data_IF_793837019565
#
_entry.id   IF_793837019565
#
_cell.length_a   1.000
_cell.length_b   1.000
_cell.length_c   1.000
_cell.angle_alpha   90.00
_cell.angle_beta   90.00
_cell.angle_gamma   90.00
#
_symmetry.space_group_name_H-M   'P 1'
#
loop_
_entity.id
_entity.type
_entity.pdbx_description
1 polymer ?
#
# COMPACT_ATOMS: atom_id res chain seq x y z
N UNK A 1 4.93 -13.65 -18.50
CA UNK A 1 6.21 -13.08 -18.39
C UNK A 1 6.81 -14.01 -16.89
N UNK A 2 7.47 -14.38 -16.94
CA UNK A 2 8.35 -15.17 -15.71
C UNK A 2 9.15 -14.40 -15.24
N UNK A 3 8.52 -13.52 -13.92
CA UNK A 3 9.29 -13.01 -12.66
C UNK A 3 10.65 -13.74 -12.46
N UNK A 4 11.99 -13.08 -12.87
CA UNK A 4 13.37 -13.51 -12.24
C UNK A 4 12.57 -13.37 -10.78
N UNK A 5 13.49 -14.22 -10.10
CA UNK A 5 13.16 -14.04 -8.86
C UNK A 5 14.20 -13.22 -8.07
N UNK A 6 14.13 -12.30 -7.31
CA UNK A 6 14.77 -11.05 -7.42
C UNK A 6 15.62 -11.82 -5.61
N UNK A 7 16.82 -11.34 -5.65
CA UNK A 7 17.76 -12.28 -4.92
C UNK A 7 17.07 -11.34 -3.23
N UNK A 8 17.09 -11.89 -2.29
CA UNK A 8 16.46 -11.64 -0.69
C UNK A 8 18.09 -10.53 -0.20
N UNK A 9 17.55 -9.19 -0.09
CA UNK A 9 18.75 -7.92 0.73
C UNK A 9 17.60 -7.72 1.78
N UNK A 10 17.99 -7.83 3.01
CA UNK A 10 16.94 -7.27 3.85
C UNK A 10 17.21 -5.99 3.60
N UNK A 11 18.73 -5.30 3.80
CA UNK A 11 18.96 -3.62 4.09
C UNK A 11 18.34 -3.38 2.52
N UNK A 12 18.35 -3.47 1.51
CA UNK A 12 17.67 -2.76 0.16
C UNK A 12 16.52 -2.79 1.02
N UNK A 13 15.55 -3.72 1.42
CA UNK A 13 14.38 -3.88 1.76
C UNK A 13 14.23 -2.54 3.11
N UNK A 14 15.07 -2.38 3.69
CA UNK A 14 14.54 -1.49 5.36
C UNK A 14 15.23 -0.21 4.72
N UNK A 15 15.90 -0.17 3.48
CA UNK A 15 16.01 1.02 3.17
C UNK A 15 14.89 1.57 2.40
N UNK A 16 13.82 0.55 1.63
CA UNK A 16 12.70 0.94 0.83
C UNK A 16 11.80 1.39 2.38
N UNK A 17 11.35 0.19 3.27
CA UNK A 17 11.05 0.33 4.20
C UNK A 17 10.87 1.99 4.79
N UNK A 18 11.89 2.59 5.26
CA UNK A 18 12.41 3.47 5.48
C UNK A 18 12.34 4.62 4.43
N UNK A 19 12.42 4.66 3.62
CA UNK A 19 11.77 5.33 2.64
C UNK A 19 10.25 5.64 2.18
N UNK A 20 9.45 4.24 2.40
CA UNK A 20 7.86 4.51 2.81
C UNK A 20 7.53 5.14 3.57
N UNK A 21 7.87 5.04 5.02
CA UNK A 21 7.67 5.86 5.99
C UNK A 21 8.07 7.54 5.85
N UNK A 22 9.04 7.65 5.60
CA UNK A 22 9.10 9.21 5.25
C UNK A 22 8.14 9.53 4.11
N UNK A 23 7.88 8.96 2.84
CA UNK A 23 6.47 9.39 1.61
C UNK A 23 5.53 9.46 2.66
N UNK A 24 5.23 8.36 3.69
CA UNK A 24 3.79 8.64 4.31
C UNK A 24 3.89 9.82 5.38
N UNK A 25 5.13 10.23 5.94
CA UNK A 25 5.20 11.56 6.51
C UNK A 25 5.13 12.63 5.60
N UNK A 26 5.62 12.78 4.31
CA UNK A 26 5.51 13.07 3.40
C UNK A 26 4.02 14.08 3.49
N UNK A 27 3.37 12.71 2.97
CA UNK A 27 1.54 13.25 2.83
C UNK A 27 1.11 13.57 3.62
N UNK A 28 0.96 13.01 4.82
CA UNK A 28 0.71 13.75 6.06
C UNK A 28 1.01 15.35 6.20
N UNK A 29 2.19 15.16 6.21
CA UNK A 29 2.99 17.11 6.16
C UNK A 29 1.95 17.84 4.92
N UNK A 30 1.70 17.18 3.83
CA UNK A 30 0.89 17.67 2.50
C UNK A 30 -0.33 18.12 3.43
N UNK A 31 -1.08 17.21 3.24
CA UNK A 31 -2.50 17.07 4.23
C UNK A 31 -2.22 18.19 5.36
N UNK A 32 -1.53 18.29 5.79
CA UNK A 32 -1.13 19.25 7.07
C UNK A 32 -1.24 21.24 5.85
N UNK A 33 -0.36 21.13 4.87
CA UNK A 33 -0.36 22.00 3.89
C UNK A 33 -1.78 22.07 3.01
N UNK A 34 -2.60 21.06 2.66
CA UNK A 34 -3.83 21.47 2.28
C UNK A 34 -4.93 22.08 3.39
N UNK A 35 -5.22 21.49 4.26
CA UNK A 35 -6.02 21.64 5.77
C UNK A 35 -6.06 23.22 6.04
N UNK A 36 -4.47 23.61 6.32
CA UNK A 36 -3.94 24.83 6.79
C UNK A 36 -4.36 26.11 6.01
N UNK A 37 -4.59 25.29 4.54
CA UNK A 37 -4.38 26.53 3.11
C UNK A 37 -3.19 27.37 2.87
N UNK A 38 -2.47 26.46 3.61
CA UNK A 38 -0.49 26.83 3.20
C UNK A 38 0.27 26.63 1.54
N UNK A 39 -0.93 25.96 0.88
CA UNK A 39 -0.37 25.53 -0.20
C UNK A 39 0.19 26.54 -1.37
N UNK A 40 0.08 27.87 -0.93
CA UNK A 40 0.12 28.67 -1.91
C UNK A 40 1.52 30.10 -1.28
N UNK A 41 1.73 29.82 -0.22
CA UNK A 41 2.56 30.84 0.70
C UNK A 41 3.95 31.20 -0.38
N UNK A 42 4.34 30.07 -0.88
CA UNK A 42 5.85 30.02 -1.08
C UNK A 42 5.29 30.51 -2.75
N UNK A 43 5.65 31.65 -3.72
CA UNK A 43 5.02 31.54 -4.92
C UNK A 43 6.41 31.60 -5.53
N UNK A 44 7.56 31.54 -5.30
CA UNK A 44 8.72 31.16 -6.02
C UNK A 44 9.25 29.29 -6.43
N UNK A 45 8.82 29.31 -7.54
CA UNK A 45 9.77 27.76 -7.71
C UNK A 45 10.99 27.51 -7.46
N UNK A 46 12.04 27.45 -6.65
CA UNK A 46 13.63 27.27 -6.41
C UNK A 46 13.89 26.44 -5.79
N UNK A 47 13.56 24.78 -6.71
CA UNK A 47 14.07 23.68 -5.94
C UNK A 47 15.69 23.45 -5.34
N UNK A 48 16.83 24.11 -5.67
CA UNK A 48 17.88 24.14 -5.32
C UNK A 48 18.09 25.23 -3.93
N UNK A 49 18.07 26.00 -4.59
CA UNK A 49 18.31 27.48 -3.82
C UNK A 49 17.40 28.05 -3.07
N UNK A 50 16.13 27.20 -2.95
CA UNK A 50 15.14 27.42 -1.55
C UNK A 50 15.19 26.69 -0.74
N UNK A 51 15.71 25.91 -0.57
CA UNK A 51 16.17 24.92 0.75
C UNK A 51 16.17 25.81 2.12
N UNK A 52 17.12 26.69 1.92
CA UNK A 52 17.27 27.09 3.42
C UNK A 52 15.97 28.03 3.98
N UNK A 53 15.39 28.26 4.15
CA UNK A 53 14.38 29.39 5.05
C UNK A 53 14.56 30.68 5.15
N UNK A 54 13.73 31.73 5.22
CA UNK A 54 14.23 32.90 5.19
C UNK A 54 15.03 33.02 6.64
N UNK A 55 16.22 33.51 6.85
CA UNK A 55 16.37 33.54 8.05
C UNK A 55 16.94 35.31 8.99
N UNK A 56 16.73 36.37 8.06
CA UNK A 56 16.80 37.49 8.39
C UNK A 56 14.86 38.05 8.49
N UNK A 57 14.73 39.07 9.12
CA UNK A 57 13.59 39.76 9.09
C UNK A 57 13.02 40.94 7.84
N UNK A 58 14.30 40.63 7.17
CA UNK A 58 14.14 41.54 5.81
C UNK A 58 13.67 40.66 4.89
N UNK A 59 14.38 39.83 4.71
CA UNK A 59 14.18 38.17 3.93
C UNK A 59 12.46 37.83 4.55
N UNK A 60 12.33 37.57 5.35
CA UNK A 60 10.72 37.61 5.77
C UNK A 60 9.53 38.35 5.13
N UNK A 61 9.81 39.58 5.32
CA UNK A 61 9.58 40.97 4.62
C UNK A 61 9.39 40.88 3.19
N UNK A 62 10.27 40.47 2.38
CA UNK A 62 10.53 40.10 1.07
C UNK A 62 9.39 39.19 0.45
N UNK A 63 9.64 38.19 1.33
CA UNK A 63 8.51 36.64 0.96
C UNK A 63 6.91 36.99 1.10
N UNK A 64 6.46 37.80 2.35
CA UNK A 64 5.28 37.83 2.47
C UNK A 64 4.95 39.19 1.71
N UNK A 65 5.63 40.09 1.18
CA UNK A 65 5.56 41.17 -0.38
C UNK A 65 5.25 40.16 -1.30
N UNK A 66 5.97 39.37 -2.05
CA UNK A 66 5.63 38.28 -3.02
C UNK A 66 4.43 38.00 -2.99
N UNK A 67 4.02 37.13 -1.53
CA UNK A 67 2.73 36.65 -0.94
C UNK A 67 1.35 37.79 -1.39
N UNK A 68 1.79 38.82 -0.88
CA UNK A 68 0.81 39.90 -0.84
C UNK A 68 0.39 40.41 -2.94
N UNK A 69 0.87 39.48 -3.64
CA UNK A 69 0.92 39.66 -4.99
C UNK A 69 -0.38 38.99 -5.11
N UNK A 70 -0.41 37.43 -4.84
CA UNK A 70 -1.10 36.83 -5.13
C UNK A 70 -2.83 36.58 -4.94
N UNK A 71 -3.63 36.42 -5.48
CA UNK A 71 -5.42 36.27 -5.47
C UNK A 71 -5.60 35.74 -4.06
N UNK A 72 -5.17 34.39 -3.44
CA UNK A 72 -5.39 33.93 -1.94
C UNK A 72 -5.25 35.33 -0.57
N UNK A 73 -4.10 36.35 -1.05
CA UNK A 73 -3.99 37.52 0.48
C UNK A 73 -5.45 38.19 0.11
N UNK A 74 -5.08 38.84 -1.65
CA UNK A 74 -6.33 39.54 -1.70
C UNK A 74 -7.86 39.36 -1.42
N UNK A 75 -8.04 38.27 -1.46
CA UNK A 75 -9.37 37.84 -1.50
C UNK A 75 -10.04 36.36 0.14
N UNK A 76 -9.05 36.13 0.31
CA UNK A 76 -9.18 35.12 2.03
C UNK A 76 -8.18 35.88 3.01
N UNK A 77 -6.97 36.14 2.71
CA UNK A 77 -6.20 37.21 3.85
C UNK A 77 -5.99 38.12 4.12
N UNK A 78 -6.83 38.92 3.57
CA UNK A 78 -6.80 40.44 3.41
C UNK A 78 -6.63 41.44 4.88
N UNK A 79 -5.16 41.53 4.99
CA UNK A 79 -4.90 42.42 6.19
C UNK A 79 -4.09 41.25 7.05
N UNK A 80 -3.97 40.24 6.58
CA UNK A 80 -2.70 39.07 7.32
C UNK A 80 -1.69 39.76 8.17
N UNK A 81 -1.21 39.52 9.47
CA UNK A 81 -0.28 39.85 9.90
C UNK A 81 0.91 39.17 9.04
N UNK A 82 2.30 39.67 9.19
CA UNK A 82 3.98 38.92 8.93
C UNK A 82 3.37 37.60 10.38
N UNK A 83 3.36 37.31 11.20
CA UNK A 83 2.97 36.56 11.98
C UNK A 83 2.14 35.29 11.42
N UNK A 84 1.03 35.75 11.31
CA UNK A 84 -0.07 34.46 10.79
C UNK A 84 0.51 33.99 9.12
N UNK A 85 1.32 34.90 8.66
CA UNK A 85 2.22 34.57 7.08
C UNK A 85 3.11 33.51 7.60
N UNK A 86 4.10 33.80 8.74
CA UNK A 86 4.93 32.54 8.81
C UNK A 86 4.51 31.12 9.35
N UNK A 87 2.88 30.86 10.14
CA UNK A 87 2.64 30.03 10.16
C UNK A 87 1.92 28.98 8.82
N UNK A 88 1.32 29.64 8.06
CA UNK A 88 1.41 29.15 6.80
C UNK A 88 2.70 28.87 5.83
N UNK A 89 3.48 29.37 6.15
CA UNK A 89 5.24 29.70 5.21
C UNK A 89 5.80 28.12 5.85
N UNK A 90 5.79 27.94 7.07
CA UNK A 90 6.68 26.94 7.77
C UNK A 90 5.89 25.44 7.40
N UNK A 91 4.78 25.59 7.19
CA UNK A 91 3.98 24.37 6.41
C UNK A 91 4.46 23.99 4.71
N UNK A 92 4.76 24.96 4.12
CA UNK A 92 4.71 24.66 2.82
C UNK A 92 6.34 24.61 2.50
N UNK A 93 6.60 25.47 3.21
CA UNK A 93 8.55 25.60 3.47
C UNK A 93 8.97 23.79 3.93
N UNK A 94 8.16 23.67 4.73
CA UNK A 94 8.38 21.87 5.66
C UNK A 94 8.08 21.20 4.83
N UNK A 95 7.01 20.81 4.32
CA UNK A 95 6.61 19.83 2.87
C UNK A 95 7.48 20.25 1.96
N UNK A 96 7.80 21.07 0.85
CA UNK A 96 9.11 20.88 -0.06
C UNK A 96 10.18 20.64 0.60
N UNK A 97 10.87 20.92 1.68
CA UNK A 97 11.94 20.99 2.15
C UNK A 97 12.22 18.99 2.34
N UNK A 98 10.94 18.53 3.16
CA UNK A 98 10.66 17.41 3.01
C UNK A 98 10.99 16.77 1.56
N UNK A 99 10.20 16.77 0.81
CA UNK A 99 10.73 16.23 -0.73
C UNK A 99 11.62 16.22 -1.23
N UNK A 100 12.73 17.24 -0.80
CA UNK A 100 13.93 17.41 -1.25
C UNK A 100 14.93 16.14 -0.59
N UNK A 101 14.60 16.23 0.76
CA UNK A 101 15.29 15.16 1.73
C UNK A 101 14.77 13.62 1.24
N UNK A 102 13.89 13.56 0.90
CA UNK A 102 13.49 12.02 0.23
C UNK A 102 14.07 11.84 -0.81
N UNK A 103 14.22 13.07 -2.07
CA UNK A 103 14.87 12.81 -3.10
C UNK A 103 16.37 12.22 -2.70
N UNK A 104 17.17 13.08 -1.66
CA UNK A 104 18.70 12.93 -1.43
C UNK A 104 18.75 10.80 -0.56
N UNK A 105 17.60 10.96 0.36
CA UNK A 105 17.24 9.62 0.75
C UNK A 105 16.90 8.71 0.24
N UNK A 106 16.76 8.76 -0.90
CA UNK A 106 16.66 7.54 -2.14
C UNK A 106 17.88 7.57 -3.22
N UNK A 107 18.26 9.01 -3.18
CA UNK A 107 19.14 8.70 -4.32
C UNK A 107 20.75 8.37 -3.90
N UNK A 108 20.92 9.00 -2.89
CA UNK A 108 22.45 8.53 -2.21
C UNK A 108 22.54 6.40 -2.09
N UNK A 109 21.16 6.16 -1.33
CA UNK A 109 21.59 4.52 -1.06
C UNK A 109 21.16 3.87 -2.52
N UNK A 110 20.76 4.30 -3.43
CA UNK A 110 20.35 3.66 -4.62
C UNK A 110 22.10 3.84 -5.62
N UNK A 111 22.90 5.09 -5.31
CA UNK A 111 24.35 5.12 -6.03
C UNK A 111 25.07 4.28 -4.82
N UNK A 112 25.11 3.90 -3.48
CA UNK A 112 25.62 3.31 -2.64
C UNK A 112 25.31 1.57 -3.30
N UNK A 113 24.14 0.98 -3.43
CA UNK A 113 23.55 -0.17 -3.38
C UNK A 113 23.98 -0.85 -4.86
N UNK A 114 24.60 0.22 -5.77
CA UNK A 114 24.63 -0.50 -6.94
C UNK A 114 26.46 -0.59 -7.19
N UNK A 115 27.16 0.77 -6.46
CA UNK A 115 28.62 0.54 -6.56
C UNK A 115 28.99 -0.53 -5.88
N UNK A 116 28.16 -0.71 -5.04
CA UNK A 116 28.43 -2.45 -3.64
C UNK A 116 27.95 -3.37 -4.17
N UNK A 117 27.47 -3.72 -5.76
CA UNK A 117 26.83 -5.18 -6.39
C UNK A 117 25.67 -5.10 -5.84
N UNK A 118 25.01 -4.77 -4.37
CA UNK A 118 23.90 -5.45 -3.47
C UNK A 118 22.43 -5.51 -4.49
N UNK A 119 22.05 -4.43 -5.67
CA UNK A 119 21.13 -4.93 -6.36
C UNK A 119 21.60 -5.53 -7.61
N UNK A 120 20.99 -6.44 -8.35
CA UNK A 120 20.83 -6.90 -9.99
C UNK A 120 20.08 -5.36 -10.93
N UNK A 121 20.65 -5.40 -12.11
CA UNK A 121 20.55 -4.56 -12.97
C UNK A 121 18.69 -5.04 -13.43
N UNK A 122 18.05 -5.92 -13.15
CA UNK A 122 16.58 -6.15 -13.23
C UNK A 122 16.22 -5.35 -11.53
N UNK A 123 16.31 -5.17 -10.53
CA UNK A 123 16.17 -4.30 -9.53
C UNK A 123 16.70 -3.45 -9.66
N UNK A 124 17.92 -2.94 -10.16
CA UNK A 124 18.20 -1.04 -10.54
C UNK A 124 17.87 -0.76 -10.87
N UNK A 125 16.82 -0.80 -12.52
CA UNK A 125 15.85 -0.28 -13.16
C UNK A 125 14.79 -0.19 -12.63
N UNK A 126 14.44 -1.11 -11.94
CA UNK A 126 12.86 -0.89 -11.02
C UNK A 126 13.48 -0.06 -9.86
N UNK A 127 13.94 0.54 -9.60
CA UNK A 127 14.68 1.23 -8.40
C UNK A 127 14.75 2.88 -9.45
N UNK A 128 15.45 2.27 -10.64
CA UNK A 128 15.14 3.74 -11.17
C UNK A 128 14.07 4.27 -11.95
N UNK A 129 13.64 3.44 -12.17
CA UNK A 129 12.29 3.94 -12.54
C UNK A 129 11.12 4.66 -11.50
N UNK A 130 11.18 3.91 -10.28
CA UNK A 130 10.93 4.53 -8.79
C UNK A 130 11.65 6.47 -9.04
N UNK A 131 12.29 6.37 -9.17
CA UNK A 131 13.69 7.59 -8.65
C UNK A 131 12.75 8.18 -9.84
N UNK A 132 12.61 7.97 -11.04
CA UNK A 132 11.91 9.11 -11.77
C UNK A 132 10.51 9.19 -11.42
N UNK A 133 9.98 8.74 -11.34
CA UNK A 133 8.32 8.50 -11.09
C UNK A 133 8.29 9.31 -9.78
N UNK A 134 9.40 9.63 -8.63
CA UNK A 134 9.53 10.29 -7.48
C UNK A 134 9.86 11.85 -8.23
N UNK A 135 10.68 11.94 -9.27
CA UNK A 135 10.44 13.34 -9.68
C UNK A 135 9.83 13.72 -10.11
N UNK A 136 8.93 12.98 -11.05
CA UNK A 136 7.69 13.32 -12.13
C UNK A 136 6.51 13.66 -10.83
N UNK A 137 7.13 13.06 -9.70
CA UNK A 137 5.85 13.30 -8.12
C UNK A 137 6.44 14.54 -7.96
N UNK A 138 7.60 15.04 -8.24
CA UNK A 138 7.83 16.72 -7.68
C UNK A 138 7.51 17.77 -8.70
N UNK A 139 7.53 17.05 -10.41
CA UNK A 139 7.27 17.85 -11.10
C UNK A 139 5.32 18.50 -10.97
N UNK A 140 4.78 17.25 -10.41
CA UNK A 140 3.37 16.94 -10.70
C UNK A 140 2.57 17.94 -9.65
N UNK A 141 3.61 18.13 -8.19
CA UNK A 141 3.41 18.88 -7.04
C UNK A 141 3.77 20.42 -7.68
N UNK A 142 4.73 20.87 -8.39
CA UNK A 142 4.63 21.94 -8.62
C UNK A 142 3.53 22.46 -9.60
N UNK A 143 3.24 21.54 -10.94
CA UNK A 143 1.78 22.18 -11.16
C UNK A 143 0.21 22.11 -10.57
N UNK A 144 0.34 21.38 -9.67
CA UNK A 144 -0.73 21.73 -8.47
C UNK A 144 -0.47 22.77 -7.99
N UNK A 145 0.57 23.05 -7.47
CA UNK A 145 0.36 24.67 -7.26
C UNK A 145 0.44 26.19 -8.20
N UNK A 146 1.17 25.72 -8.63
CA UNK A 146 1.20 26.98 -9.79
C UNK A 146 0.02 27.64 -10.77
N UNK A 147 -0.96 26.78 -10.31
CA UNK A 147 -2.18 27.04 -11.31
C UNK A 147 -3.09 28.27 -10.28
N UNK A 148 -2.59 28.08 -8.65
CA UNK A 148 -3.59 28.48 -7.74
C UNK A 148 -2.49 30.37 -7.66
N UNK A 149 -1.18 30.55 -8.04
CA UNK A 149 -0.56 32.00 -8.43
C UNK A 149 -1.10 32.91 -9.38
N UNK A 150 -1.92 32.76 -10.08
CA UNK A 150 -2.73 33.45 -10.87
C UNK A 150 -4.48 33.24 -11.27
N UNK A 151 -4.48 32.01 -11.32
CA UNK A 151 -5.97 31.82 -12.08
C UNK A 151 -6.99 31.36 -11.02
N UNK A 152 -6.94 31.04 -9.81
CA UNK A 152 -7.47 30.16 -8.91
C UNK A 152 -6.75 30.53 -6.89
N UNK A 153 -8.10 31.20 -6.63
CA UNK A 153 -7.56 30.92 -4.90
C UNK A 153 -7.02 30.28 -4.39
N UNK A 154 -7.36 28.62 -4.89
CA UNK A 154 -6.71 26.96 -4.03
C UNK A 154 -6.33 26.31 -5.16
N UNK A 155 -5.79 25.12 -4.86
CA UNK A 155 -5.50 23.94 -5.61
C UNK A 155 -6.83 23.03 -6.19
N UNK A 156 -6.86 23.09 -7.47
CA UNK A 156 -7.90 22.02 -7.53
C UNK A 156 -7.65 20.87 -7.28
N UNK A 157 -9.08 20.57 -6.85
CA UNK A 157 -9.76 18.63 -6.04
C UNK A 157 -8.84 17.69 -6.95
N UNK A 158 -9.22 18.01 -8.86
CA UNK A 158 -8.33 16.86 -9.41
C UNK A 158 -6.85 17.14 -9.42
N UNK A 159 -6.34 18.20 -9.09
CA UNK A 159 -5.07 18.38 -9.07
C UNK A 159 -4.00 17.31 -7.84
N UNK A 160 -4.68 17.66 -6.86
CA UNK A 160 -4.98 17.30 -5.42
C UNK A 160 -4.48 15.63 -5.57
N UNK A 161 -5.80 15.17 -6.02
CA UNK A 161 -6.24 13.76 -6.42
C UNK A 161 -5.60 12.81 -7.05
N UNK A 162 -4.61 13.76 -8.32
CA UNK A 162 -3.65 12.73 -9.22
C UNK A 162 -2.59 12.99 -8.36
N UNK A 163 -2.28 14.09 -7.64
CA UNK A 163 -1.02 14.38 -6.67
C UNK A 163 -0.70 13.02 -5.68
N UNK A 164 -2.19 12.95 -5.20
CA UNK A 164 -1.83 12.25 -3.87
C UNK A 164 -1.92 10.50 -4.53
N UNK A 165 -2.85 10.34 -5.91
CA UNK A 165 -2.77 9.18 -6.81
C UNK A 165 -1.26 8.52 -6.73
N UNK A 166 -0.71 9.45 -7.44
CA UNK A 166 0.76 9.40 -7.95
C UNK A 166 1.50 8.51 -6.95
N UNK A 167 1.34 9.28 -5.34
CA UNK A 167 1.99 9.27 -4.29
C UNK A 167 1.76 7.55 -3.81
N UNK A 168 0.45 7.44 -3.81
CA UNK A 168 0.06 6.24 -3.21
C UNK A 168 0.87 5.17 -4.51
N UNK A 169 0.97 5.40 -5.57
CA UNK A 169 1.40 4.18 -6.54
C UNK A 169 3.12 3.87 -6.22
N UNK A 170 3.69 4.94 -6.00
CA UNK A 170 5.19 4.99 -5.58
C UNK A 170 5.12 4.23 -4.12
N UNK A 171 4.14 4.66 -2.93
CA UNK A 171 4.26 4.30 -1.98
C UNK A 171 4.00 2.59 -2.10
N UNK A 172 3.05 1.88 -3.21
CA UNK A 172 2.67 1.14 -3.48
C UNK A 172 3.52 -0.08 -4.03
N UNK A 173 4.24 0.64 -4.94
CA UNK A 173 5.19 -0.24 -5.80
C UNK A 173 6.87 -0.10 -4.62
N UNK A 174 6.79 1.13 -4.02
CA UNK A 174 7.96 0.57 -2.97
C UNK A 174 7.79 -0.46 -1.61
N UNK A 175 6.72 -0.52 -1.62
CA UNK A 175 6.49 -1.80 -0.48
C UNK A 175 6.29 -3.08 -0.98
N UNK A 176 6.20 -3.25 -2.63
CA UNK A 176 5.93 -4.51 -2.81
C UNK A 176 7.26 -4.78 -3.45
N UNK A 177 8.07 -4.00 -3.60
CA UNK A 177 9.51 -4.94 -3.90
C UNK A 177 9.98 -4.84 -2.55
N UNK A 178 10.00 -4.04 -1.48
CA UNK A 178 10.42 -4.24 -0.01
C UNK A 178 9.98 -6.14 0.12
N UNK A 179 8.54 -5.43 0.30
CA UNK A 179 8.11 -7.22 0.40
C UNK A 179 8.71 -8.68 -0.49
N UNK A 180 8.85 -8.00 -1.62
CA UNK A 180 9.43 -9.53 -2.76
C UNK A 180 11.09 -9.97 -2.08
N UNK A 181 11.45 -8.80 -1.44
CA UNK A 181 13.06 -9.07 -1.21
C UNK A 181 13.22 -9.51 0.12
N UNK A 182 12.42 -9.18 1.29
CA UNK A 182 12.52 -9.97 2.46
C UNK A 182 11.51 -11.17 2.77
N UNK A 183 10.32 -11.43 1.49
CA UNK A 183 9.65 -12.59 1.66
C UNK A 183 9.25 -12.99 -0.12
N UNK A 184 10.15 -13.90 -0.37
CA UNK A 184 10.19 -13.65 -1.98
C UNK A 184 9.43 -14.47 -2.07
N UNK A 185 8.30 -14.43 -3.10
CA UNK A 185 6.94 -15.32 -3.35
C UNK A 185 7.38 -16.70 -4.09
N UNK A 186 7.32 -17.79 -3.17
CA UNK A 186 7.47 -19.06 -3.61
C UNK A 186 6.36 -19.55 -5.39
N UNK A 187 6.70 -19.97 -6.32
CA UNK A 187 6.14 -20.43 -7.60
C UNK A 187 4.96 -21.26 -7.20
N UNK A 188 4.01 -21.06 -8.10
CA UNK A 188 2.43 -21.91 -7.87
C UNK A 188 1.20 -21.52 -8.03
N UNK A 189 0.36 -22.06 -7.72
CA UNK A 189 -1.29 -21.37 -8.11
C UNK A 189 -1.64 -20.31 -7.21
N UNK A 190 -2.25 -19.25 -7.10
CA UNK A 190 -2.68 -17.89 -6.24
C UNK A 190 -3.58 -18.63 -5.47
N UNK A 191 -4.03 -17.60 -4.24
CA UNK A 191 -5.08 -18.27 -3.54
C UNK A 191 -6.14 -18.17 -4.09
N UNK A 192 -7.29 -18.60 -3.52
CA UNK A 192 -9.04 -18.49 -4.87
C UNK A 192 -9.32 -17.04 -3.91
N UNK A 193 -9.20 -16.56 -2.83
CA UNK A 193 -9.34 -15.20 -2.47
C UNK A 193 -8.47 -13.84 -3.17
N UNK A 194 -7.62 -14.32 -3.65
CA UNK A 194 -6.55 -13.37 -4.64
C UNK A 194 -7.08 -11.90 -5.36
N UNK A 195 -8.70 -12.16 -6.13
CA UNK A 195 -8.90 -11.67 -6.80
C UNK A 195 -9.45 -10.40 -5.80
N UNK A 196 -10.28 -11.13 -4.63
CA UNK A 196 -11.07 -9.76 -3.66
C UNK A 196 -10.23 -9.15 -3.20
N UNK A 197 -8.96 -9.92 -2.52
CA UNK A 197 -7.72 -9.15 -2.16
C UNK A 197 -7.01 -7.90 -3.17
N UNK A 198 -7.09 -8.24 -4.23
CA UNK A 198 -6.63 -7.13 -5.43
C UNK A 198 -7.85 -5.91 -5.19
N UNK A 199 -9.47 -6.51 -5.22
CA UNK A 199 -10.99 -5.34 -5.63
C UNK A 199 -10.21 -4.80 -4.21
N UNK A 200 -9.92 -5.12 -3.04
CA UNK A 200 -10.10 -4.62 -1.91
C UNK A 200 -9.03 -3.76 -1.52
N UNK A 201 -7.84 -4.29 -2.50
CA UNK A 201 -6.60 -2.81 -2.15
C UNK A 201 -6.78 -1.71 -3.39
N UNK A 202 -7.50 -2.09 -4.49
CA UNK A 202 -8.05 -1.13 -5.61
C UNK A 202 -9.39 -0.21 -5.06
N UNK A 203 -9.90 -0.90 -4.03
CA UNK A 203 -10.74 0.04 -3.25
C UNK A 203 -9.98 1.26 -2.18
N UNK A 204 -9.81 0.08 -1.77
CA UNK A 204 -9.12 1.45 -0.49
C UNK A 204 -8.02 2.52 -1.33
N UNK A 205 -7.29 2.26 -2.65
CA UNK A 205 -6.87 3.19 -3.01
C UNK A 205 -7.96 4.21 -3.39
N UNK A 206 -8.78 3.64 -4.22
CA UNK A 206 -10.26 4.80 -4.79
C UNK A 206 -10.89 5.55 -3.31
N UNK A 207 -11.03 5.02 -2.65
CA UNK A 207 -11.59 5.66 -1.24
C UNK A 207 -10.67 6.45 -1.00
N UNK A 208 -9.09 6.50 -0.55
CA UNK A 208 -8.31 7.95 -0.84
C UNK A 208 -8.05 8.45 -1.51
N UNK A 209 -8.20 8.45 -2.71
CA UNK A 209 -9.00 9.33 -3.89
C UNK A 209 -9.69 10.19 -3.78
N UNK A 210 -11.36 9.68 -3.27
CA UNK A 210 -12.47 10.21 -2.70
C UNK A 210 -12.15 11.15 -1.40
N UNK A 211 -10.70 10.91 -0.90
CA UNK A 211 -10.86 11.51 0.53
C UNK A 211 -9.98 12.99 0.12
N UNK A 212 -9.33 12.62 -1.07
CA UNK A 212 -8.48 13.82 -1.19
C UNK A 212 -9.89 14.98 -2.18
N UNK A 213 -11.00 14.62 -2.87
CA UNK A 213 -11.73 15.59 -3.31
C UNK A 213 -12.61 16.45 -1.81
N UNK A 214 -12.84 15.20 -0.93
CA UNK A 214 -13.32 15.72 0.11
C UNK A 214 -12.35 16.54 0.69
N UNK A 215 -11.51 16.83 0.83
CA UNK A 215 -10.47 17.34 1.54
C UNK A 215 -10.33 18.65 0.51
N UNK A 216 -10.05 18.78 -0.69
CA UNK A 216 -9.89 19.66 -2.18
C UNK A 216 -11.00 20.41 -1.78
N UNK A 217 -12.39 20.23 -1.49
CA UNK A 217 -13.48 20.87 -1.72
C UNK A 217 -14.02 21.24 -0.46
N UNK A 218 -12.98 21.03 0.39
CA UNK A 218 -13.30 21.16 2.40
C UNK A 218 -14.98 20.86 2.98
N UNK A 219 -15.49 20.02 2.15
CA UNK A 219 -16.62 18.95 2.78
C UNK A 219 -16.95 18.74 3.84
N UNK A 220 -15.44 18.23 4.51
CA UNK A 220 -15.21 17.86 5.80
C UNK A 220 -16.11 18.62 6.60
N UNK A 221 -15.88 20.13 6.50
CA UNK A 221 -16.25 21.38 7.43
C UNK A 221 -17.91 21.37 7.48
N UNK A 222 -18.56 20.74 6.38
CA UNK A 222 -19.87 21.38 6.11
C UNK A 222 -21.01 20.37 6.54
N UNK A 223 -20.81 19.29 6.14
CA UNK A 223 -21.94 17.87 6.28
C UNK A 223 -21.25 16.89 7.65
N UNK A 224 -21.15 17.66 9.14
CA UNK A 224 -20.96 17.03 10.21
C UNK A 224 -21.97 16.18 10.79
N UNK A 225 -22.90 15.82 10.89
CA UNK A 225 -24.05 15.09 10.86
C UNK A 225 -23.88 13.80 10.49
N UNK A 226 -23.94 12.19 11.17
CA UNK A 226 -23.87 11.26 10.74
C UNK A 226 -24.70 10.43 11.72
N UNK A 227 -25.30 8.69 11.28
CA UNK A 227 -25.04 8.46 10.00
C UNK A 227 -26.08 9.49 8.72
N UNK A 228 -26.56 10.00 9.19
CA UNK A 228 -27.34 10.79 7.87
C UNK A 228 -26.52 12.49 7.91
N UNK A 229 -26.56 12.90 6.54
CA UNK A 229 -26.40 14.28 5.99
C UNK A 229 -27.60 15.30 6.28
N UNK A 230 -27.25 16.18 7.25
CA UNK A 230 -28.43 16.80 7.68
C UNK A 230 -29.74 16.54 7.55
N UNK A 231 -29.92 15.48 8.32
CA UNK A 231 -31.17 14.76 8.30
C UNK A 231 -31.60 13.90 7.20
N UNK A 232 -30.87 13.56 6.21
CA UNK A 232 -31.23 12.77 4.93
C UNK A 232 -30.22 11.51 4.57
N UNK A 233 -30.33 10.47 3.97
CA UNK A 233 -29.26 9.46 3.62
C UNK A 233 -28.87 10.11 2.23
N UNK A 234 -29.08 10.24 1.56
CA UNK A 234 -28.97 11.21 0.25
C UNK A 234 -29.15 12.48 0.48
N UNK A 235 -27.84 13.21 0.66
CA UNK A 235 -28.38 14.88 0.61
C UNK A 235 -28.35 15.63 -0.64
N UNK A 236 -29.65 16.69 0.07
CA UNK A 236 -30.59 16.98 -1.04
C UNK A 236 -29.78 17.89 -2.64
N UNK A 237 -28.70 18.02 -2.10
CA UNK A 237 -27.59 19.37 -2.87
C UNK A 237 -27.00 17.92 -2.94
N UNK A 238 -27.43 16.43 -3.37
CA UNK A 238 -26.23 15.71 -3.57
C UNK A 238 -26.18 16.08 -5.29
N UNK A 239 -26.67 16.74 -6.24
CA UNK A 239 -27.16 17.23 -7.85
C UNK A 239 -27.61 18.46 -7.63
N UNK A 240 -27.13 19.62 -7.98
CA UNK A 240 -27.54 20.91 -7.67
C UNK A 240 -27.96 20.84 -9.71
N UNK A 241 -29.53 20.94 -9.91
CA UNK A 241 -30.18 20.82 -11.60
C UNK A 241 -29.56 19.56 -11.92
N UNK A 242 -29.60 19.33 -13.36
CA UNK A 242 -29.92 18.50 -14.54
C UNK A 242 -28.28 17.43 -13.88
N UNK A 243 -28.55 16.26 -13.54
CA UNK A 243 -27.58 15.24 -13.27
C UNK A 243 -26.53 15.32 -14.29
N UNK A 244 -25.39 15.21 -13.96
CA UNK A 244 -24.18 15.28 -14.65
C UNK A 244 -22.85 14.45 -14.08
N UNK A 245 -21.98 14.09 -14.87
CA UNK A 245 -20.78 13.20 -14.26
C UNK A 245 -19.85 13.91 -13.54
N UNK A 246 -19.97 15.08 -13.99
CA UNK A 246 -19.07 16.06 -13.18
C UNK A 246 -19.62 16.34 -11.66
N UNK A 247 -21.02 16.52 -11.43
CA UNK A 247 -22.21 17.11 -10.44
C UNK A 247 -21.16 15.55 -9.22
N UNK A 248 -20.93 14.61 -9.85
CA UNK A 248 -20.44 13.39 -8.54
C UNK A 248 -18.94 13.90 -7.68
N UNK A 249 -18.31 14.49 -8.24
CA UNK A 249 -16.75 14.74 -7.69
C UNK A 249 -16.55 16.58 -7.49
N UNK A 250 -17.41 17.17 -8.09
CA UNK A 250 -17.33 18.59 -7.89
C UNK A 250 -18.02 19.88 -6.88
N UNK A 251 -19.39 19.15 -6.17
CA UNK A 251 -20.41 19.68 -5.22
C UNK A 251 -19.70 18.56 -3.59
N UNK A 252 -19.60 19.42 -2.97
CA UNK A 252 -18.85 19.44 -1.48
C UNK A 252 -20.31 18.24 -0.89
N UNK A 253 -21.57 18.54 -1.45
CA UNK A 253 -22.30 16.94 -0.55
C UNK A 253 -22.09 15.68 -1.13
N UNK A 254 -22.02 15.81 -2.94
CA UNK A 254 -21.71 14.48 -3.15
C UNK A 254 -20.33 13.94 -2.89
N UNK A 255 -19.33 14.84 -3.23
CA UNK A 255 -17.88 14.41 -2.83
C UNK A 255 -18.10 13.59 -1.11
N UNK A 256 -18.34 14.18 -0.41
CA UNK A 256 -18.77 13.96 0.77
C UNK A 256 -19.85 12.43 0.90
N UNK A 257 -20.84 12.39 0.47
CA UNK A 257 -21.84 11.19 0.49
C UNK A 257 -21.36 9.87 -0.16
N UNK A 258 -20.27 10.20 -1.51
CA UNK A 258 -19.85 9.38 -2.09
C UNK A 258 -18.38 8.61 -1.19
N UNK A 259 -18.08 9.41 -0.50
CA UNK A 259 -16.56 8.98 0.23
C UNK A 259 -17.25 8.14 1.72
N UNK A 260 -18.51 8.76 2.11
CA UNK A 260 -19.03 7.66 3.29
C UNK A 260 -19.35 6.65 2.85
N UNK A 261 -20.30 6.41 1.09
CA UNK A 261 -20.50 5.12 0.53
C UNK A 261 -19.71 4.11 0.49
N UNK A 262 -18.34 4.60 -0.11
CA UNK A 262 -17.21 4.27 -0.43
C UNK A 262 -16.79 3.07 1.21
N UNK A 263 -16.66 4.16 1.79
CA UNK A 263 -16.66 3.72 3.50
C UNK A 263 -17.04 2.72 3.91
N UNK A 264 -18.50 2.77 3.67
CA UNK A 264 -19.57 1.58 3.79
C UNK A 264 -19.43 0.19 3.33
N UNK A 265 -19.05 0.69 1.65
CA UNK A 265 -18.49 -0.75 0.91
C UNK A 265 -16.85 -1.34 1.48
N UNK A 266 -15.87 -0.77 1.55
CA UNK A 266 -14.88 -1.35 2.20
C UNK A 266 -14.66 -2.13 3.48
N UNK A 267 -16.00 -1.26 4.61
CA UNK A 267 -15.80 -2.00 6.04
C UNK A 267 -16.48 -3.08 5.63
N UNK A 268 -17.73 -3.11 4.97
CA UNK A 268 -18.78 -4.62 4.87
C UNK A 268 -17.58 -5.84 3.63
N UNK A 269 -16.43 -5.04 2.66
CA UNK A 269 -15.82 -5.97 2.08
C UNK A 269 -14.67 -5.99 2.88
N UNK A 270 -14.18 -6.19 3.76
CA UNK A 270 -12.95 -6.12 4.63
C UNK A 270 -13.24 -7.26 5.69
N UNK A 271 -14.99 -7.05 6.07
CA UNK A 271 -15.33 -8.01 6.81
C UNK A 271 -15.42 -9.16 6.10
N UNK A 272 -16.17 -9.10 5.05
CA UNK A 272 -16.42 -10.56 3.90
C UNK A 272 -14.85 -11.26 4.00
N UNK A 273 -14.11 -10.67 3.45
CA UNK A 273 -12.75 -11.38 3.51
C UNK A 273 -11.94 -11.47 4.95
N UNK A 274 -12.40 -10.88 5.76
CA UNK A 274 -11.65 -11.63 7.14
C UNK A 274 -12.85 -13.06 7.30
N UNK A 275 -14.01 -13.19 7.05
CA UNK A 275 -15.05 -14.53 7.67
C UNK A 275 -14.07 -15.28 6.13
N UNK A 276 -14.11 -14.90 5.07
CA UNK A 276 -13.48 -15.76 4.03
C UNK A 276 -12.69 -16.32 4.16
N UNK A 277 -11.22 -15.90 4.63
CA UNK A 277 -10.04 -16.12 4.78
C UNK A 277 -10.02 -16.61 6.70
N UNK A 278 -10.29 -16.60 7.14
CA UNK A 278 -10.84 -17.23 8.85
C UNK A 278 -9.99 -18.60 9.03
N UNK A 279 -10.44 -19.63 8.25
CA UNK A 279 -9.79 -20.82 7.85
C UNK A 279 -9.01 -21.26 7.21
N UNK A 280 -7.75 -19.80 6.55
CA UNK A 280 -6.75 -19.71 5.81
C UNK A 280 -5.50 -19.51 5.99
N UNK A 281 -4.59 -19.74 5.63
CA UNK A 281 -3.16 -19.16 5.66
C UNK A 281 -2.96 -17.38 5.50
N UNK A 282 -4.13 -16.85 4.84
CA UNK A 282 -4.70 -15.35 4.50
C UNK A 282 -5.27 -14.78 6.11
N UNK A 283 -5.81 -15.90 7.24
CA UNK A 283 -6.37 -15.33 8.37
C UNK A 283 -6.33 -14.11 8.86
N UNK A 284 -4.93 -14.41 9.61
CA UNK A 284 -4.32 -13.44 10.46
C UNK A 284 -4.24 -11.87 9.37
N UNK A 285 -3.55 -11.74 7.96
CA UNK A 285 -3.71 -10.41 7.12
C UNK A 285 -5.01 -9.80 7.48
N UNK A 286 -5.98 -10.99 6.56
CA UNK A 286 -7.43 -10.48 6.40
C UNK A 286 -7.97 -9.94 7.81
N UNK A 287 -7.76 -10.40 8.89
CA UNK A 287 -7.91 -9.31 10.42
C UNK A 287 -7.02 -8.65 10.74
N UNK A 288 -6.01 -8.21 10.03
CA UNK A 288 -5.16 -7.04 10.37
C UNK A 288 -5.63 -6.18 9.17
N UNK A 289 -6.20 -6.57 8.25
CA UNK A 289 -6.97 -5.52 7.76
C UNK A 289 -8.02 -4.97 8.03
N UNK A 290 -8.92 -5.94 8.27
CA UNK A 290 -10.27 -5.70 9.01
C UNK A 290 -10.23 -4.61 10.39
N UNK A 291 -9.31 -5.28 11.23
CA UNK A 291 -8.89 -4.06 12.43
C UNK A 291 -8.69 -2.44 11.68
N UNK A 292 -7.55 -2.35 11.08
CA UNK A 292 -7.48 -1.66 10.02
C UNK A 292 -8.43 -0.58 9.45
N UNK A 293 -9.49 -1.38 8.70
CA UNK A 293 -10.17 -0.69 8.32
C UNK A 293 -11.57 -0.31 9.55
N UNK A 294 -11.75 -1.03 10.41
CA UNK A 294 -12.57 -0.43 11.84
C UNK A 294 -12.02 0.83 12.19
N UNK A 295 -11.17 0.80 12.86
CA UNK A 295 -10.01 1.92 13.02
C UNK A 295 -10.58 3.17 12.10
N UNK A 296 -10.13 3.01 11.13
CA UNK A 296 -10.28 3.93 10.06
C UNK A 296 -11.68 4.82 9.61
N UNK A 297 -12.80 3.47 10.12
CA UNK A 297 -14.29 3.88 10.10
C UNK A 297 -14.41 4.89 10.90
N UNK A 298 -13.84 4.40 12.25
CA UNK A 298 -14.65 4.92 13.83
C UNK A 298 -13.82 6.12 13.33
N UNK A 299 -12.72 6.54 13.20
CA UNK A 299 -11.44 7.53 13.16
C UNK A 299 -12.50 8.66 12.05
N UNK A 300 -12.52 7.94 10.73
CA UNK A 300 -13.33 9.10 9.93
C UNK A 300 -14.89 9.64 10.25
N UNK A 301 -15.19 8.82 11.10
CA UNK A 301 -16.52 9.00 11.82
C UNK A 301 -16.44 10.43 13.07
N UNK A 302 -15.76 9.90 13.62
CA UNK A 302 -14.69 11.29 14.61
C UNK A 302 -14.80 12.60 13.94
N UNK A 303 -13.95 12.41 13.15
CA UNK A 303 -12.95 13.43 12.30
C UNK A 303 -14.19 14.24 11.82
N UNK A 304 -15.98 13.94 11.16
CA UNK A 304 -17.10 14.13 10.96
C UNK A 304 -17.71 15.05 11.86
N UNK A 305 -18.02 13.94 12.80
CA UNK A 305 -18.78 14.60 13.80
C UNK A 305 -18.05 16.27 14.69
N UNK A 306 -16.37 15.97 14.58
CA UNK A 306 -15.77 17.07 15.70
C UNK A 306 -15.27 18.56 14.41
N UNK A 307 -15.75 18.30 13.37
CA UNK A 307 -16.14 19.11 12.26
C UNK A 307 -14.30 19.31 11.63
N UNK A 308 -14.07 18.40 11.40
CA UNK A 308 -12.33 18.59 10.84
C UNK A 308 -11.75 19.02 11.60
N UNK A 309 -11.11 18.74 12.89
CA UNK A 309 -9.98 19.47 13.76
C UNK A 309 -8.54 19.02 12.63
N UNK A 310 -7.67 19.97 12.91
CA UNK A 310 -6.79 19.28 11.49
C UNK A 310 -6.23 18.40 12.47
N UNK A 311 -5.80 17.82 13.94
CA UNK A 311 -5.20 16.92 14.11
C UNK A 311 -6.07 16.02 13.72
N UNK A 312 -7.45 15.77 13.73
CA UNK A 312 -8.05 14.25 13.51
C UNK A 312 -8.07 13.75 12.30
N UNK A 313 -8.20 15.20 10.95
CA UNK A 313 -8.32 14.95 9.43
C UNK A 313 -6.43 14.37 9.43
N UNK A 314 -5.73 14.60 9.81
CA UNK A 314 -3.72 14.15 9.47
C UNK A 314 -4.23 12.96 10.21
N UNK A 315 -4.98 12.22 11.41
CA UNK A 315 -5.06 11.06 11.98
C UNK A 315 -5.91 10.42 10.93
N UNK A 316 -6.63 10.79 10.66
CA UNK A 316 -7.43 9.83 9.73
C UNK A 316 -6.98 9.71 8.27
N UNK A 317 -5.86 10.70 7.83
CA UNK A 317 -5.09 10.63 6.34
C UNK A 317 -3.74 9.55 6.55
N UNK A 318 -3.30 9.45 7.89
CA UNK A 318 -2.00 8.47 8.66
C UNK A 318 -2.38 7.22 8.70
N UNK A 319 -3.68 6.88 8.97
CA UNK A 319 -4.13 5.74 8.97
C UNK A 319 -4.50 5.19 7.67
N UNK A 320 -5.35 5.84 6.66
CA UNK A 320 -5.27 5.27 5.76
C UNK A 320 -4.28 5.14 5.03
N UNK A 321 -2.86 5.15 5.31
CA UNK A 321 -1.87 5.12 4.69
C UNK A 321 -1.49 3.50 5.50
N UNK A 322 -1.81 3.59 6.52
CA UNK A 322 -1.77 1.85 7.51
C UNK A 322 -2.35 0.91 6.77
N UNK A 323 -3.63 1.57 6.52
CA UNK A 323 -4.84 0.65 5.80
C UNK A 323 -4.48 0.02 4.02
N UNK A 324 -3.99 1.24 3.31
CA UNK A 324 -3.25 0.58 2.34
C UNK A 324 -2.13 -0.30 2.21
N UNK A 325 -1.38 -0.27 3.34
CA UNK A 325 -0.26 -0.98 3.42
C UNK A 325 -0.31 -2.53 4.01
N UNK A 326 -1.69 -2.70 4.52
CA UNK A 326 -2.20 -3.54 5.63
C UNK A 326 -2.61 -4.63 4.04
N UNK A 327 -3.47 -3.07 3.18
CA UNK A 327 -4.19 -4.30 1.93
C UNK A 327 -2.71 -4.85 0.94
N UNK A 328 -2.16 -4.06 0.87
CA UNK A 328 -0.81 -4.02 -0.04
C UNK A 328 -0.17 -6.13 0.89
N UNK A 329 -0.09 -6.19 2.10
CA UNK A 329 0.47 -6.78 2.59
C UNK A 329 -0.39 -8.62 2.60
N UNK A 330 -1.68 -8.01 2.50
CA UNK A 330 -3.24 -8.93 2.59
C UNK A 330 -2.85 -10.00 0.50
N UNK A 331 -2.83 -8.68 -0.24
CA UNK A 331 -2.77 -8.83 -1.60
C UNK A 331 -1.29 -9.90 -1.87
N UNK A 332 -0.12 -9.35 -1.30
CA UNK A 332 1.44 -10.23 -1.83
C UNK A 332 1.49 -11.10 -0.89
N UNK A 333 0.71 -11.78 0.04
CA UNK A 333 0.37 -13.35 0.46
C UNK A 333 -0.33 -13.84 0.07
N UNK A 334 -1.50 -13.27 -0.62
CA UNK A 334 -2.39 -14.18 -1.91
C UNK A 334 -2.30 -14.50 -3.03
N UNK A 335 -0.88 -13.78 -3.48
CA UNK A 335 -0.30 -14.38 -4.40
C UNK A 335 0.70 -15.16 -4.33
N UNK A 336 1.26 -15.38 -3.14
CA UNK A 336 2.36 -16.86 -2.81
C UNK A 336 1.33 -17.92 -2.34
N UNK A 337 2.22 -18.69 -3.21
CA UNK A 337 1.69 -20.38 -3.31
C UNK A 337 2.09 -21.00 -1.52
N UNK A 338 1.20 -21.08 -0.79
CA UNK A 338 1.21 -22.02 0.11
C UNK A 338 1.62 -23.50 -0.06
N UNK A 339 2.75 -23.93 -0.21
CA UNK A 339 2.75 -25.39 -0.52
C UNK A 339 1.70 -26.00 0.53
N UNK A 340 0.73 -26.48 0.04
CA UNK A 340 0.07 -27.51 0.54
C UNK A 340 1.01 -28.67 0.96
N UNK A 341 1.78 -28.61 1.93
CA UNK A 341 1.91 -29.75 3.08
C UNK A 341 0.82 -30.83 2.64
N UNK A 342 1.00 -31.89 2.09
CA UNK A 342 0.00 -32.99 2.07
C UNK A 342 0.54 -33.78 3.93
N UNK A 343 -0.17 -33.33 4.73
CA UNK A 343 0.56 -34.15 6.20
C UNK A 343 0.65 -35.46 5.52
N UNK A 344 2.20 -35.72 6.14
CA UNK A 344 2.77 -37.20 5.70
C UNK A 344 2.17 -37.71 6.71
N UNK A 345 1.24 -38.23 6.56
CA UNK A 345 0.05 -39.66 7.41
C UNK A 345 0.82 -40.61 6.71
N UNK A 346 2.45 -41.10 6.81
CA UNK A 346 2.73 -42.21 6.55
C UNK A 346 2.79 -43.09 7.66
N UNK A 347 2.30 -43.92 8.22
CA UNK A 347 1.92 -44.49 9.14
C UNK A 347 3.48 -45.71 8.98
N UNK A 348 4.12 -46.04 10.46
CA UNK A 348 5.26 -46.37 10.20
C UNK A 348 4.50 -48.31 10.19
N UNK A 349 4.42 -48.98 9.11
CA UNK A 349 4.50 -50.13 8.61
C UNK A 349 5.75 -51.23 9.51
N UNK A 350 5.03 -51.90 10.10
CA UNK A 350 5.78 -52.91 11.30
C UNK A 350 6.84 -53.26 10.27
N UNK A 351 8.10 -53.50 11.02
CA UNK A 351 8.91 -54.60 10.88
C UNK A 351 9.27 -55.20 11.50
N UNK A 352 8.89 -56.22 11.80
CA UNK A 352 8.77 -57.26 12.70
C UNK A 352 10.53 -58.03 12.54
N UNK A 353 11.39 -57.67 13.31
CA UNK A 353 12.92 -58.57 12.97
C UNK A 353 12.74 -59.29 13.68
N UNK A 354 12.91 -60.65 13.11
CA UNK A 354 12.95 -62.18 13.67
C UNK A 354 14.57 -62.62 13.38
N UNK A 355 14.97 -62.90 14.58
CA UNK A 355 15.92 -63.63 14.89
C UNK A 355 17.19 -63.43 14.19
N UNK A 356 18.67 -62.73 15.23
CA UNK A 356 19.94 -63.15 14.49
C UNK A 356 20.37 -63.77 15.81
N UNK A 357 21.17 -65.16 15.83
CA UNK A 357 22.08 -65.56 16.16
C UNK A 357 21.81 -67.11 15.43
N UNK A 358 23.07 -67.59 15.61
CA UNK A 358 24.70 -67.64 15.91
C UNK A 358 25.89 -67.99 15.44
N UNK A 359 27.32 -67.64 16.15
CA UNK A 359 28.20 -68.91 15.75
C UNK A 359 28.74 -68.76 17.23
N UNK A 360 29.37 -69.64 17.79
CA UNK A 360 30.16 -70.22 19.04
C UNK A 360 30.06 -71.73 19.22
N UNK A 361 31.01 -72.21 19.27
CA UNK A 361 31.57 -73.54 19.53
C UNK A 361 30.59 -74.97 20.33
N UNK A 362 31.51 -75.65 19.79
CA UNK A 362 31.05 -77.36 20.25
C UNK A 362 30.92 -78.49 20.33
N UNK A 363 31.60 -79.85 19.71
CA UNK A 363 31.62 -81.03 19.64
C UNK A 363 30.42 -81.86 18.78
N UNK A 364 31.06 -82.68 18.36
CA UNK A 364 31.12 -84.02 17.71
C UNK A 364 30.60 -85.07 18.90
N UNK A 365 29.84 -86.11 18.60
CA UNK A 365 30.18 -86.97 17.49
C UNK A 365 28.63 -87.53 16.77
N UNK A 366 28.74 -88.23 15.61
CA UNK A 366 27.98 -89.65 15.16
C UNK A 366 26.71 -89.69 14.22
N UNK A 367 26.96 -89.78 12.88
CA UNK A 367 26.69 -90.46 11.44
C UNK A 367 25.45 -91.13 11.06
N UNK A 368 24.93 -91.84 10.36
CA UNK A 368 24.51 -91.03 9.15
C UNK A 368 22.74 -91.32 8.89
N UNK A 369 22.34 -90.96 7.66
CA UNK A 369 22.02 -91.91 6.65
C UNK A 369 21.37 -91.11 5.40
N UNK A 370 21.04 -91.82 4.51
CA UNK A 370 20.34 -91.07 2.91
C UNK A 370 19.09 -90.30 3.02
N UNK A 371 18.72 -89.82 1.13
CA UNK A 371 19.36 -89.94 0.04
C UNK A 371 18.21 -88.89 -0.84
N UNK A 372 18.69 -88.96 -1.80
CA UNK A 372 18.11 -89.33 -3.11
C UNK A 372 16.78 -88.31 -3.53
N UNK A 373 17.01 -87.20 -4.34
CA UNK A 373 16.15 -87.22 -5.44
C UNK A 373 14.82 -87.52 -6.08
N UNK A 374 13.67 -86.59 -6.80
CA UNK A 374 14.09 -86.51 -7.64
C UNK A 374 12.97 -85.61 -8.49
N UNK A 375 13.13 -84.74 -9.55
CA UNK A 375 12.31 -84.72 -10.66
C UNK A 375 11.28 -83.87 -10.61
N UNK A 376 10.20 -83.34 -11.93
CA UNK A 376 9.27 -82.93 -11.72
C UNK A 376 9.23 -81.74 -13.18
N UNK A 377 8.79 -81.77 -14.54
CA UNK A 377 9.16 -81.08 -15.51
C UNK A 377 7.05 -80.22 -15.90
N UNK A 378 7.29 -80.03 -16.58
CA UNK A 378 5.91 -78.97 -17.09
C UNK A 378 4.85 -79.47 -17.55
N UNK A 379 4.12 -79.24 -18.86
CA UNK A 379 3.65 -77.28 -19.14
C UNK A 379 1.94 -77.24 -19.43
N UNK A 380 1.76 -76.70 -20.33
CA UNK A 380 1.75 -75.19 -20.91
C UNK A 380 0.58 -73.84 -20.96
N UNK A 381 1.34 -73.22 -21.48
CA UNK A 381 0.11 -72.30 -22.49
C UNK A 381 -1.00 -71.54 -22.22
N UNK A 382 -1.54 -70.62 -22.68
CA UNK A 382 -2.13 -70.33 -24.07
C UNK A 382 -2.52 -68.65 -23.94
N UNK A 383 -2.50 -67.97 -24.83
CA UNK A 383 -2.74 -66.95 -25.60
C UNK A 383 -3.67 -65.70 -24.63
N UNK A 384 -3.85 -64.62 -25.47
CA UNK A 384 -3.91 -63.88 -26.66
C UNK A 384 -4.30 -62.16 -26.43
N UNK A 385 -4.11 -61.00 -26.90
CA UNK A 385 -4.62 -60.12 -27.65
C UNK A 385 -6.30 -58.90 -26.17
N UNK A 386 -6.34 -57.81 -26.47
CA UNK A 386 -6.31 -56.69 -27.73
C UNK A 386 -6.78 -55.46 -27.10
N UNK A 387 -6.07 -54.53 -27.22
CA UNK A 387 -6.25 -52.93 -27.00
C UNK A 387 -7.51 -52.32 -26.83
N UNK A 388 -8.13 -51.26 -27.72
CA UNK A 388 -8.84 -50.44 -26.80
C UNK A 388 -9.71 -49.45 -26.82
N UNK A 389 -10.42 -48.51 -25.94
CA UNK A 389 -11.04 -47.07 -26.31
C UNK A 389 -12.22 -46.89 -25.40
N UNK A 390 -11.83 -45.75 -25.02
CA UNK A 390 -12.39 -44.23 -24.68
C UNK A 390 -11.83 -43.71 -23.86
#
# INVERSE_FOLDING_TARGET
MTAVPVKSDRAVALWLFAICALLALMIVVGGATRLTDSGLSIVEWRPVTGAAPPLSEADWRAEFEKYKTIPEYAQVNLGMSLADFKEIYWWEWGHRFLGRLIGLAFLLPLIYFAMTRRIDRALGLRLLGLFILGGLQGALGWWMVSSGLSERIDVSQYRLAAHLGLALILFAAMIWIALDLVSPRARGARHRLAPYAIALMIGVYAQMILGAFVAGLRAGRVYNTWPLMEGRFVPEAYFIGAPGVSDLFESMAAVQFNHRLGAYALFAAALAMMIAARKTALGPRARMVFACVALQALLGVWTVVAATPLALGLAHQATALIVFGASLYLVHGSMSSIEMTASSGAAPAGARGSMAAPTGSESAPMTPFHGTSRTGAPPPDVTTASAPSR
#
